data_IF_115947569924
#
_entry.id   IF_115947569924
#
_cell.length_a   1.000
_cell.length_b   1.000
_cell.length_c   1.000
_cell.angle_alpha   90.00
_cell.angle_beta   90.00
_cell.angle_gamma   90.00
#
_symmetry.space_group_name_H-M   'P 1'
#
loop_
_entity.id
_entity.type
_entity.pdbx_description
1 polymer ?
#
# COMPACT_ATOMS: atom_id res chain seq x y z
N UNK A 1 9.22 -14.35 -6.20
CA UNK A 1 10.29 -15.04 -7.20
C UNK A 1 11.52 -15.56 -6.73
N UNK A 2 12.25 -16.36 -5.34
CA UNK A 2 12.63 -15.53 -4.34
C UNK A 2 14.02 -16.29 -4.48
N UNK A 3 15.48 -16.18 -3.79
CA UNK A 3 16.61 -17.30 -3.90
C UNK A 3 16.28 -18.07 -3.21
N UNK A 4 15.28 -19.21 -2.92
CA UNK A 4 15.38 -20.49 -3.10
C UNK A 4 15.52 -20.97 -3.86
N UNK A 5 15.08 -20.40 -4.86
CA UNK A 5 15.31 -21.14 -6.22
C UNK A 5 16.79 -21.19 -7.59
N UNK A 6 17.97 -19.95 -6.31
CA UNK A 6 19.18 -20.09 -6.26
C UNK A 6 19.90 -20.67 -5.51
N UNK A 7 19.43 -21.81 -4.59
CA UNK A 7 20.03 -22.83 -3.57
C UNK A 7 20.75 -21.90 -2.74
N UNK A 8 20.75 -20.47 -2.50
CA UNK A 8 21.00 -19.60 -1.21
C UNK A 8 20.15 -20.01 -0.37
N UNK A 9 20.93 -19.47 1.01
CA UNK A 9 20.48 -20.37 2.45
C UNK A 9 19.78 -18.98 2.91
N UNK A 10 18.03 -19.33 3.51
CA UNK A 10 17.33 -18.36 3.80
C UNK A 10 18.58 -17.52 5.01
N UNK A 11 19.01 -17.98 5.49
CA UNK A 11 20.04 -16.49 6.55
C UNK A 11 20.66 -15.90 6.05
N UNK A 12 21.18 -16.50 4.17
CA UNK A 12 22.54 -15.72 3.71
C UNK A 12 21.38 -14.63 3.25
N UNK A 13 20.25 -14.64 2.67
CA UNK A 13 19.51 -13.61 2.30
C UNK A 13 19.00 -12.57 3.05
N UNK A 14 18.92 -12.98 4.17
CA UNK A 14 18.71 -12.02 5.33
C UNK A 14 19.77 -11.17 5.35
N UNK A 15 20.74 -11.70 6.07
CA UNK A 15 22.06 -10.83 5.80
C UNK A 15 22.28 -10.02 4.90
N UNK A 16 22.20 -10.24 3.76
CA UNK A 16 22.03 -8.99 2.57
C UNK A 16 20.86 -8.38 2.71
N UNK A 17 19.72 -8.33 3.10
CA UNK A 17 18.59 -7.54 3.05
C UNK A 17 19.09 -6.65 4.48
N UNK A 18 19.62 -7.29 5.11
CA UNK A 18 20.01 -6.25 6.49
C UNK A 18 20.90 -5.03 5.82
N UNK A 19 22.41 -6.02 5.06
CA UNK A 19 23.33 -4.79 4.65
C UNK A 19 23.17 -3.60 3.81
N UNK A 20 21.78 -4.09 2.98
CA UNK A 20 21.52 -3.31 1.93
C UNK A 20 20.68 -2.14 3.02
N UNK A 21 19.76 -2.63 3.86
CA UNK A 21 18.83 -1.30 4.69
C UNK A 21 20.04 -0.85 5.32
N UNK A 22 21.54 -1.10 5.61
CA UNK A 22 22.44 -0.25 6.54
C UNK A 22 22.54 0.77 5.52
N UNK A 23 22.71 0.98 3.85
CA UNK A 23 22.82 1.77 3.34
C UNK A 23 21.93 3.12 3.19
N UNK A 24 22.75 4.35 2.91
CA UNK A 24 21.98 5.28 3.69
C UNK A 24 20.68 5.86 2.50
N UNK A 25 21.65 5.55 1.20
CA UNK A 25 20.28 5.54 0.08
C UNK A 25 19.20 4.67 0.07
N UNK A 26 19.53 3.47 0.25
CA UNK A 26 18.26 2.35 1.05
C UNK A 26 17.76 3.13 1.39
N UNK A 27 17.72 3.67 2.95
CA UNK A 27 16.89 3.88 4.15
C UNK A 27 16.55 5.12 4.39
N UNK A 28 17.20 5.94 3.33
CA UNK A 28 16.41 7.23 2.66
C UNK A 28 14.83 6.98 1.53
N UNK A 29 15.60 6.50 0.33
CA UNK A 29 14.46 5.53 -0.66
C UNK A 29 13.65 5.34 0.12
N UNK A 30 13.17 4.42 0.99
CA UNK A 30 12.48 3.34 1.72
C UNK A 30 11.64 4.52 2.70
N UNK A 31 12.38 5.36 3.15
CA UNK A 31 11.23 6.08 3.73
C UNK A 31 10.41 7.22 2.87
N UNK A 32 11.34 7.50 1.90
CA UNK A 32 10.47 8.31 1.33
C UNK A 32 9.33 7.29 0.64
N UNK A 33 9.49 6.31 0.04
CA UNK A 33 8.46 5.80 -0.33
C UNK A 33 7.23 5.27 0.35
N UNK A 34 7.72 4.86 1.88
CA UNK A 34 6.44 4.61 2.57
C UNK A 34 6.09 5.84 2.95
N UNK A 35 6.51 7.58 3.05
CA UNK A 35 5.65 8.50 3.57
C UNK A 35 5.02 8.91 2.23
N UNK A 36 5.49 8.56 0.90
CA UNK A 36 4.53 9.29 -0.37
C UNK A 36 3.31 8.15 -0.19
N UNK A 37 3.75 6.82 -0.58
CA UNK A 37 2.76 5.59 -0.60
C UNK A 37 1.58 5.75 0.65
N UNK A 38 1.66 6.32 1.61
CA UNK A 38 0.81 6.20 2.52
C UNK A 38 -0.04 7.25 2.48
N UNK A 39 0.80 8.45 2.19
CA UNK A 39 0.17 9.89 2.11
C UNK A 39 -0.94 9.81 0.50
N UNK A 40 -0.07 9.12 -0.24
CA UNK A 40 -0.93 9.09 -1.76
C UNK A 40 -2.12 8.14 -1.89
N UNK A 41 -2.34 7.03 -0.90
CA UNK A 41 -3.46 6.46 -1.11
C UNK A 41 -4.40 7.19 -0.24
N UNK A 42 -4.29 7.92 1.18
CA UNK A 42 -4.81 8.42 1.65
C UNK A 42 -5.58 9.52 0.88
N UNK A 43 -4.81 10.57 0.15
CA UNK A 43 -5.32 11.74 -0.44
C UNK A 43 -5.96 11.17 -1.83
N UNK A 44 -5.70 10.21 -2.07
CA UNK A 44 -6.51 9.10 -3.38
C UNK A 44 -7.97 9.06 -2.68
N UNK A 45 -7.81 8.35 -1.55
CA UNK A 45 -9.39 7.70 -0.72
C UNK A 45 -9.94 8.82 -0.57
N UNK A 46 -9.57 10.41 -0.66
CA UNK A 46 -10.26 11.43 0.17
C UNK A 46 -10.61 12.03 -1.10
N UNK A 47 -9.81 11.88 -2.32
CA UNK A 47 -10.38 12.96 -3.30
C UNK A 47 -11.29 12.13 -4.20
N UNK A 48 -11.20 10.66 -4.02
CA UNK A 48 -12.30 9.61 -4.90
C UNK A 48 -13.50 9.93 -3.81
N UNK A 49 -13.65 10.36 -2.41
CA UNK A 49 -14.86 10.00 -1.58
C UNK A 49 -15.22 11.70 -1.74
N UNK A 50 -14.71 12.78 -2.04
CA UNK A 50 -15.42 14.37 -1.33
C UNK A 50 -15.49 14.35 -3.27
N UNK A 51 -14.99 13.71 -4.52
CA UNK A 51 -14.98 13.55 -5.87
C UNK A 51 -16.68 12.94 -5.80
N UNK A 52 -17.46 12.50 -4.97
CA UNK A 52 -18.46 11.83 -4.93
C UNK A 52 -18.20 10.70 -6.16
N UNK A 53 -17.00 9.93 -6.67
CA UNK A 53 -16.58 8.71 -7.68
C UNK A 53 -17.10 7.31 -6.95
N UNK A 54 -16.93 7.41 -5.31
CA UNK A 54 -16.73 5.79 -5.08
C UNK A 54 -17.80 6.22 -3.86
N UNK A 55 -19.14 5.46 -3.38
CA UNK A 55 -19.69 5.69 -2.01
C UNK A 55 -18.64 5.51 -1.21
N UNK A 56 -19.07 6.50 0.20
CA UNK A 56 -18.18 6.84 1.23
C UNK A 56 -17.03 6.13 2.13
N UNK A 57 -18.16 4.61 2.40
CA UNK A 57 -17.19 3.62 2.91
C UNK A 57 -16.18 2.92 2.41
N UNK A 58 -15.95 3.07 0.61
CA UNK A 58 -14.43 2.66 0.42
C UNK A 58 -13.75 3.60 0.03
N UNK A 59 -14.35 5.36 0.13
CA UNK A 59 -13.07 6.05 0.35
C UNK A 59 -12.79 6.00 1.80
N UNK A 60 -13.53 5.92 2.70
CA UNK A 60 -12.65 5.19 4.05
C UNK A 60 -12.22 4.60 4.18
N UNK A 61 -12.31 3.32 3.57
CA UNK A 61 -11.48 2.02 3.66
C UNK A 61 -9.79 2.34 3.21
N UNK A 62 -9.89 3.12 2.04
CA UNK A 62 -8.91 3.30 1.75
C UNK A 62 -7.84 4.50 2.53
N UNK A 63 -8.41 5.41 2.86
CA UNK A 63 -7.94 6.61 3.99
C UNK A 63 -6.99 5.65 5.12
N UNK A 64 -8.01 4.76 5.64
CA UNK A 64 -7.75 4.08 7.08
C UNK A 64 -6.74 2.99 6.74
N UNK A 65 -6.82 2.16 5.42
CA UNK A 65 -5.95 0.82 5.13
C UNK A 65 -4.53 1.51 5.15
N UNK A 66 -4.01 2.32 4.74
CA UNK A 66 -2.27 2.84 4.81
C UNK A 66 -1.75 3.10 6.16
N UNK A 67 -2.49 4.24 7.06
CA UNK A 67 -2.49 4.59 8.94
C UNK A 67 -2.46 3.02 9.45
N UNK A 68 -3.16 2.02 8.99
CA UNK A 68 -3.27 1.13 9.94
C UNK A 68 -2.19 -0.13 9.07
N UNK A 69 -1.56 0.10 8.10
CA UNK A 69 -0.87 -1.16 7.49
C UNK A 69 0.61 -0.37 8.11
N UNK A 70 0.96 1.13 8.58
CA UNK A 70 1.99 1.66 8.98
C UNK A 70 1.78 0.94 10.50
N UNK A 71 1.06 1.04 11.39
CA UNK A 71 0.90 0.87 12.78
C UNK A 71 1.09 -0.93 12.86
N UNK A 72 0.31 -1.63 12.20
CA UNK A 72 0.25 -3.27 12.28
C UNK A 72 1.66 -3.68 11.68
N UNK A 73 2.62 -3.10 10.47
CA UNK A 73 3.80 -3.17 10.20
C UNK A 73 5.14 -2.98 10.77
N UNK A 74 5.27 -1.74 11.83
CA UNK A 74 5.99 -1.30 12.25
C UNK A 74 5.71 -0.78 14.20
N UNK A 75 4.60 -0.26 14.18
CA UNK A 75 4.70 0.14 15.77
C UNK A 75 3.71 -1.28 16.71
N UNK A 76 3.24 -1.80 15.97
CA UNK A 76 2.90 -2.90 16.56
C UNK A 76 2.48 -4.35 15.37
N UNK A 77 3.54 -4.75 15.71
CA UNK A 77 3.65 -5.95 14.61
C UNK A 77 2.52 -7.18 14.33
N UNK A 78 1.92 -7.46 13.70
CA UNK A 78 0.51 -8.04 13.88
C UNK A 78 0.18 -8.74 12.38
N UNK A 79 1.12 -9.12 11.75
CA UNK A 79 0.63 -10.00 10.25
C UNK A 79 -0.96 -10.42 9.97
N UNK A 80 -1.56 -10.72 10.62
CA UNK A 80 -2.68 -10.71 10.51
C UNK A 80 -3.93 -9.47 10.35
N UNK A 81 -4.06 -8.44 11.16
CA UNK A 81 -4.02 -7.36 11.09
C UNK A 81 -3.22 -6.55 10.10
N UNK A 82 -2.37 -6.28 9.64
CA UNK A 82 -1.75 -6.08 8.80
C UNK A 82 -2.14 -6.84 6.91
N UNK A 83 -2.53 -7.89 7.24
CA UNK A 83 -3.19 -8.60 6.00
C UNK A 83 -4.67 -7.82 6.11
N UNK A 84 -4.92 -7.52 7.39
CA UNK A 84 -7.09 -7.18 7.35
C UNK A 84 -6.71 -5.50 6.53
N UNK A 85 -5.35 -4.51 6.81
CA UNK A 85 -5.04 -3.57 6.45
C UNK A 85 -5.03 -3.31 4.52
N UNK A 86 -4.02 -4.30 4.31
CA UNK A 86 -4.27 -4.52 2.93
C UNK A 86 -5.50 -5.28 1.78
N UNK A 87 -6.22 -5.81 2.80
CA UNK A 87 -7.26 -6.51 2.56
C UNK A 87 -8.66 -4.71 2.15
N UNK A 88 -8.37 -4.01 3.22
CA UNK A 88 -9.33 -2.72 2.80
C UNK A 88 -9.04 -2.04 1.46
N UNK A 89 -7.60 -1.93 1.30
CA UNK A 89 -7.10 -1.30 0.25
C UNK A 89 -7.58 -1.92 -1.41
N UNK A 90 -7.45 -3.58 -1.40
CA UNK A 90 -8.14 -4.62 -2.23
C UNK A 90 -9.84 -4.14 -2.48
N UNK A 91 -10.37 -3.57 -0.93
CA UNK A 91 -11.99 -3.60 -1.54
C UNK A 91 -12.08 -2.24 -1.60
N UNK A 92 -11.65 -1.12 -1.46
CA UNK A 92 -11.44 0.01 -1.71
C UNK A 92 -11.41 0.49 -3.75
N UNK A 93 -9.82 -0.42 -3.76
CA UNK A 93 -9.61 -0.25 -5.21
C UNK A 93 -10.67 -1.03 -6.10
N UNK A 94 -11.29 -2.42 -5.38
CA UNK A 94 -12.18 -2.97 -6.05
C UNK A 94 -13.67 -1.85 -6.43
N UNK A 95 -13.95 -1.43 -5.31
CA UNK A 95 -14.79 -0.55 -5.76
C UNK A 95 -14.78 0.66 -6.29
N UNK A 96 -13.55 1.12 -6.53
CA UNK A 96 -13.07 2.23 -7.37
C UNK A 96 -12.86 1.66 -8.94
N UNK A 97 -12.60 0.42 -9.36
CA UNK A 97 -12.39 0.36 -10.35
C UNK A 97 -13.70 0.53 -11.79
N UNK A 98 -14.28 -0.21 -11.39
CA UNK A 98 -15.62 0.22 -12.28
C UNK A 98 -15.93 1.95 -12.51
N UNK A 99 -16.22 2.70 -11.55
CA UNK A 99 -15.98 3.87 -11.71
C UNK A 99 -14.96 4.77 -12.42
N UNK A 100 -13.49 4.21 -12.56
CA UNK A 100 -12.86 4.85 -13.14
C UNK A 100 -12.79 4.46 -14.79
N UNK A 101 -13.21 3.04 -14.71
CA UNK A 101 -13.75 2.49 -15.92
C UNK A 101 -14.62 3.13 -16.88
N UNK A 102 -15.51 3.66 -16.48
CA UNK A 102 -16.81 4.48 -16.64
C UNK A 102 -16.57 5.96 -17.49
N UNK A 103 -15.56 6.11 -16.47
CA UNK A 103 -14.57 7.20 -16.90
C UNK A 103 -14.08 7.65 -17.66
N UNK A 104 -13.58 6.35 -18.79
CA UNK A 104 -12.37 6.77 -19.44
C UNK A 104 -13.35 6.47 -20.74
N UNK A 105 -14.27 5.73 -21.00
CA UNK A 105 -15.26 5.77 -22.12
C UNK A 105 -16.17 7.13 -22.35
N UNK A 106 -15.89 7.96 -21.06
CA UNK A 106 -16.35 9.49 -21.45
C UNK A 106 -16.04 10.56 -21.76
N UNK A 107 -15.13 10.42 -23.05
CA UNK A 107 -14.36 11.88 -23.23
C UNK A 107 -15.78 12.70 -23.76
N UNK A 108 -16.74 12.62 -22.72
CA UNK A 108 -18.12 13.54 -22.93
C UNK A 108 -18.52 14.14 -21.59
N UNK A 109 -17.69 14.81 -21.44
CA UNK A 109 -17.93 16.59 -21.00
C UNK A 109 -17.12 17.38 -20.85
#
# INVERSE_FOLDING_TARGET
MSAARTGLAPAEVARLLDNLQGLPAVAVGSGLFVAGHILGVVLLGIALWRGRIIPAWAGIALIASQPLHAIFAAALPNAALDGLAWGLTAVGFAAAAPAVARGRDGSAR
#
